data_IF_401012579576
#
_entry.id   IF_401012579576
#
_cell.length_a   1.000
_cell.length_b   1.000
_cell.length_c   1.000
_cell.angle_alpha   90.00
_cell.angle_beta   90.00
_cell.angle_gamma   90.00
#
_symmetry.space_group_name_H-M   'P 1'
#
loop_
_entity.id
_entity.type
_entity.pdbx_description
1 polymer ?
#
# COMPACT_ATOMS: atom_id res chain seq x y z
N UNK A 1 -16.80 -7.10 42.41
CA UNK A 1 -15.48 -6.48 42.00
C UNK A 1 -14.53 -7.56 40.65
N UNK A 2 -14.57 -8.76 41.32
CA UNK A 2 -14.23 -9.80 39.99
C UNK A 2 -14.77 -10.08 38.78
N UNK A 3 -16.11 -9.44 38.74
CA UNK A 3 -16.83 -9.35 37.51
C UNK A 3 -16.46 -8.52 36.82
N UNK A 4 -15.94 -7.38 37.04
CA UNK A 4 -15.47 -5.97 36.77
C UNK A 4 -13.91 -6.10 35.99
N UNK A 5 -13.44 -6.90 36.67
CA UNK A 5 -12.10 -7.07 36.51
C UNK A 5 -12.20 -8.36 35.25
N UNK A 6 -12.66 -8.97 35.34
CA UNK A 6 -13.44 -10.34 34.14
C UNK A 6 -13.55 -9.74 32.47
N UNK A 7 -14.61 -9.25 32.98
CA UNK A 7 -15.55 -8.15 31.76
C UNK A 7 -14.10 -7.01 31.48
N UNK A 8 -13.32 -6.60 31.59
CA UNK A 8 -12.22 -5.97 31.07
C UNK A 8 -11.14 -6.39 30.42
N UNK A 9 -10.99 -7.73 31.25
CA UNK A 9 -9.84 -8.61 30.08
C UNK A 9 -10.08 -9.24 29.27
N UNK A 10 -11.65 -9.80 29.42
CA UNK A 10 -12.24 -10.30 28.31
C UNK A 10 -12.61 -8.98 26.79
N UNK A 11 -12.71 -7.66 27.52
CA UNK A 11 -12.67 -6.57 26.24
C UNK A 11 -11.61 -6.19 26.02
N UNK A 12 -10.39 -6.27 26.23
CA UNK A 12 -9.10 -5.95 26.05
C UNK A 12 -8.61 -6.77 24.98
N UNK A 13 -8.67 -8.32 25.45
CA UNK A 13 -8.75 -9.63 24.82
C UNK A 13 -9.42 -8.97 23.34
N UNK A 14 -10.66 -9.18 23.32
CA UNK A 14 -11.39 -8.58 22.02
C UNK A 14 -10.97 -7.50 21.36
N UNK A 15 -10.31 -6.45 21.98
CA UNK A 15 -9.97 -5.34 21.19
C UNK A 15 -8.56 -5.69 20.64
N UNK A 16 -7.78 -6.36 21.03
CA UNK A 16 -6.17 -6.98 20.50
C UNK A 16 -6.71 -7.91 19.41
N UNK A 17 -7.57 -8.86 19.23
CA UNK A 17 -8.15 -9.53 18.60
C UNK A 17 -8.35 -8.40 16.88
N UNK A 18 -9.50 -7.18 17.27
CA UNK A 18 -9.57 -6.42 16.25
C UNK A 18 -8.54 -5.81 15.79
N UNK A 19 -7.89 -5.25 16.55
CA UNK A 19 -6.49 -4.62 16.12
C UNK A 19 -5.65 -5.18 15.18
N UNK A 20 -5.78 -6.69 15.51
CA UNK A 20 -4.91 -7.80 14.86
C UNK A 20 -5.11 -7.82 13.61
N UNK A 21 -6.49 -8.19 13.61
CA UNK A 21 -6.91 -8.55 12.09
C UNK A 21 -7.36 -7.00 11.52
N UNK A 22 -7.51 -6.29 11.87
CA UNK A 22 -7.37 -4.76 11.37
C UNK A 22 -5.66 -4.80 10.29
N UNK A 23 -4.91 -5.45 11.24
CA UNK A 23 -3.35 -5.14 11.10
C UNK A 23 -2.99 -6.26 9.74
N UNK A 24 -3.80 -7.33 9.60
CA UNK A 24 -3.74 -8.47 9.33
C UNK A 24 -4.18 -8.16 7.84
N UNK A 25 -5.52 -7.01 8.06
CA UNK A 25 -6.21 -6.48 7.03
C UNK A 25 -5.13 -5.37 5.65
N UNK A 26 -4.37 -4.85 6.87
CA UNK A 26 -3.10 -3.80 6.23
C UNK A 26 -2.20 -4.67 5.03
N UNK A 27 -1.84 -5.48 6.16
CA UNK A 27 -0.60 -6.55 5.24
C UNK A 27 -1.25 -7.23 3.76
N UNK A 28 -2.47 -7.89 3.98
CA UNK A 28 -2.82 -8.32 2.31
C UNK A 28 -3.29 -7.48 1.75
N UNK A 29 -3.52 -5.94 2.18
CA UNK A 29 -4.05 -5.12 0.77
C UNK A 29 -2.89 -4.88 -0.01
N UNK A 30 -1.39 -4.62 1.09
CA UNK A 30 0.12 -4.26 0.25
C UNK A 30 0.55 -5.76 -0.38
N UNK A 31 0.18 -7.13 -0.09
CA UNK A 31 0.49 -8.51 -0.32
C UNK A 31 -0.34 -8.74 -1.82
N UNK A 32 -1.44 -8.24 -1.88
CA UNK A 32 -2.14 -8.44 -3.37
C UNK A 32 -1.68 -7.25 -4.43
N UNK A 33 -1.52 -5.79 -3.92
CA UNK A 33 -0.54 -4.75 -5.05
C UNK A 33 0.95 -5.01 -5.01
N UNK A 34 1.78 -6.18 -4.26
CA UNK A 34 2.65 -6.60 -4.37
C UNK A 34 2.95 -7.53 -5.63
N UNK A 35 1.80 -8.48 -5.40
CA UNK A 35 1.37 -9.44 -6.37
C UNK A 35 1.24 -8.83 -7.70
N UNK A 36 0.77 -8.16 -7.97
CA UNK A 36 -0.31 -7.28 -9.28
C UNK A 36 1.28 -6.91 -9.70
N UNK A 37 2.23 -5.59 -8.87
CA UNK A 37 3.40 -5.40 -9.41
C UNK A 37 4.46 -7.03 -9.88
N UNK A 38 4.39 -7.62 -8.95
CA UNK A 38 5.86 -8.73 -9.44
C UNK A 38 4.75 -9.61 -10.51
N UNK A 39 3.72 -9.93 -11.00
CA UNK A 39 3.26 -10.05 -12.04
C UNK A 39 3.65 -9.41 -13.54
N UNK A 40 3.49 -8.21 -13.35
CA UNK A 40 3.52 -7.68 -14.30
C UNK A 40 5.22 -7.35 -14.85
N UNK A 41 6.20 -7.34 -13.69
CA UNK A 41 7.40 -7.28 -14.38
C UNK A 41 7.95 -8.65 -14.90
N UNK A 42 7.01 -9.94 -14.19
CA UNK A 42 7.24 -11.45 -14.80
C UNK A 42 7.06 -11.14 -16.31
N UNK A 43 5.80 -10.68 -16.64
CA UNK A 43 5.52 -10.52 -17.99
C UNK A 43 6.22 -9.75 -18.82
N UNK A 44 6.33 -8.39 -18.12
CA UNK A 44 7.85 -7.80 -19.23
C UNK A 44 9.09 -8.68 -19.56
N UNK A 45 9.89 -9.59 -18.81
CA UNK A 45 10.18 -10.51 -18.73
C UNK A 45 10.41 -11.60 -19.51
N UNK A 46 9.41 -11.92 -20.31
CA UNK A 46 9.07 -13.02 -21.27
C UNK A 46 8.58 -12.83 -22.39
N UNK A 47 7.30 -11.21 -22.40
CA UNK A 47 6.89 -11.20 -23.68
C UNK A 47 7.69 -9.57 -24.17
N UNK A 48 7.32 -8.94 -25.35
CA UNK A 48 8.21 -8.14 -25.87
C UNK A 48 6.03 -7.35 -25.75
N UNK A 49 6.01 -6.85 -25.05
CA UNK A 49 5.02 -6.36 -24.30
C UNK A 49 4.45 -4.57 -25.33
N UNK A 50 3.37 -4.71 -25.97
CA UNK A 50 2.71 -3.57 -26.79
C UNK A 50 2.65 -2.55 -25.09
N UNK A 51 2.26 -0.72 -25.33
CA UNK A 51 2.02 0.06 -24.68
C UNK A 51 0.49 -0.34 -24.81
N UNK A 52 -0.71 -0.86 -25.50
CA UNK A 52 -2.18 -1.65 -25.34
C UNK A 52 -2.23 -2.64 -23.90
N UNK A 53 -1.04 -3.02 -24.08
CA UNK A 53 -1.22 -4.20 -22.45
C UNK A 53 -0.88 -3.52 -21.59
N UNK A 54 -0.66 -2.57 -21.38
CA UNK A 54 -0.76 -1.17 -20.53
C UNK A 54 -2.45 -1.11 -20.16
N UNK A 55 -2.32 -0.90 -20.50
CA UNK A 55 -3.92 -0.47 -21.24
C UNK A 55 -4.95 -1.46 -20.62
N UNK A 56 -4.93 -2.60 -20.71
CA UNK A 56 -5.46 -3.58 -20.22
C UNK A 56 -4.94 -4.32 -18.57
N UNK A 57 -3.68 -4.52 -18.75
CA UNK A 57 -3.64 -5.01 -17.32
C UNK A 57 -3.74 -4.31 -15.70
N UNK A 58 -3.18 -2.86 -15.79
CA UNK A 58 -3.39 -2.17 -14.62
C UNK A 58 -5.10 -1.77 -14.74
N UNK A 59 -5.94 -1.45 -15.36
CA UNK A 59 -7.15 -1.67 -15.10
C UNK A 59 -8.05 -3.24 -14.57
N UNK A 60 -7.28 -4.12 -15.03
CA UNK A 60 -7.77 -5.10 -14.59
C UNK A 60 -7.24 -5.73 -13.28
N UNK A 61 -5.93 -5.31 -13.25
CA UNK A 61 -5.32 -5.24 -11.74
C UNK A 61 -5.57 -4.54 -10.71
N UNK A 62 -6.35 -3.53 -11.18
CA UNK A 62 -6.82 -2.77 -10.16
C UNK A 62 -8.15 -3.22 -9.80
N UNK A 63 -9.20 -3.65 -10.83
CA UNK A 63 -10.66 -4.46 -10.89
C UNK A 63 -9.93 -5.59 -9.31
N UNK A 64 -8.84 -6.31 -9.41
CA UNK A 64 -8.82 -7.58 -9.01
C UNK A 64 -8.64 -7.11 -7.90
N UNK A 65 -7.79 -6.19 -7.42
CA UNK A 65 -7.32 -5.48 -5.91
C UNK A 65 -8.46 -5.03 -5.36
N UNK A 66 -9.17 -4.01 -5.76
CA UNK A 66 -10.74 -3.65 -5.32
C UNK A 66 -11.49 -4.77 -5.28
N UNK A 67 -11.75 -5.76 -5.68
CA UNK A 67 -12.90 -7.00 -5.47
C UNK A 67 -11.84 -7.57 -4.49
N UNK A 68 -11.06 -7.96 -4.53
CA UNK A 68 -10.13 -8.93 -3.12
C UNK A 68 -10.57 -8.23 -2.15
N UNK A 69 -9.94 -7.17 -1.78
CA UNK A 69 -9.73 -5.46 -0.36
C UNK A 69 -11.03 -5.67 -0.14
N UNK A 70 -12.22 -5.33 -0.76
CA UNK A 70 -12.94 -4.84 -0.57
C UNK A 70 -14.56 -5.92 -0.02
N UNK A 71 -14.13 -7.33 -0.35
CA UNK A 71 -14.67 -8.80 -0.02
C UNK A 71 -13.63 -8.86 1.51
N UNK A 72 -12.66 -8.24 1.52
CA UNK A 72 -11.97 -8.66 3.29
C UNK A 72 -12.45 -7.60 4.31
N UNK A 73 -12.63 -6.11 3.43
CA UNK A 73 -13.03 -5.21 3.92
C UNK A 73 -14.52 -5.05 4.70
N UNK A 74 -15.16 -6.10 3.79
CA UNK A 74 -16.64 -6.00 4.33
C UNK A 74 -16.90 -7.31 5.80
N UNK A 75 -15.82 -8.02 5.48
CA UNK A 75 -15.78 -9.24 6.71
C UNK A 75 -14.81 -8.60 8.15
N UNK A 76 -13.88 -7.57 7.86
CA UNK A 76 -13.58 -6.78 8.91
C UNK A 76 -14.49 -6.11 9.57
N UNK A 77 -15.39 -4.97 8.88
CA UNK A 77 -16.54 -4.32 9.13
C UNK A 77 -17.67 -5.42 9.96
N UNK A 78 -17.35 -6.27 9.35
CA UNK A 78 -18.70 -7.30 10.13
C UNK A 78 -18.05 -8.01 11.62
N UNK A 79 -16.62 -8.09 11.38
CA UNK A 79 -16.10 -8.43 13.14
C UNK A 79 -16.09 -7.20 14.39
N UNK A 80 -16.08 -5.82 13.51
CA UNK A 80 -16.17 -4.72 14.06
C UNK A 80 -17.18 -4.65 14.87
N UNK A 81 -18.61 -4.15 13.91
CA UNK A 81 -19.85 -4.26 14.41
C UNK A 81 -20.55 -5.46 15.74
N UNK A 82 -20.14 -6.59 15.26
CA UNK A 82 -20.32 -7.92 16.25
C UNK A 82 -19.89 -7.40 17.26
N UNK A 83 -18.79 -6.34 17.64
CA UNK A 83 -17.79 -6.35 18.81
C UNK A 83 -18.07 -5.07 19.62
N UNK A 84 -19.21 -4.59 18.96
CA UNK A 84 -19.21 -2.96 19.40
C UNK A 84 -18.45 -1.71 18.77
N UNK A 85 -17.51 -2.14 18.05
CA UNK A 85 -16.48 -0.94 17.97
C UNK A 85 -16.84 -0.66 16.33
N UNK A 86 -17.54 -0.16 15.60
CA UNK A 86 -17.84 -0.01 14.42
C UNK A 86 -16.55 0.49 14.06
N UNK A 87 -16.14 -0.01 12.93
CA UNK A 87 -15.31 0.56 12.18
C UNK A 87 -15.37 1.78 11.52
N UNK A 88 -15.55 3.24 12.24
CA UNK A 88 -15.61 4.76 11.24
C UNK A 88 -14.94 4.22 9.66
N UNK A 89 -15.95 4.28 9.38
CA UNK A 89 -15.42 4.59 7.25
C UNK A 89 -15.71 5.73 7.03
N UNK A 90 -15.00 6.87 6.89
CA UNK A 90 -15.46 8.10 6.39
C UNK A 90 -15.26 7.83 5.14
N UNK A 91 -16.55 8.22 3.70
CA UNK A 91 -16.20 8.25 2.94
C UNK A 91 -15.56 9.61 1.94
N UNK A 92 -14.72 10.53 2.65
CA UNK A 92 -13.75 11.42 2.37
C UNK A 92 -12.73 11.45 2.33
N UNK A 93 -12.22 9.79 3.15
CA UNK A 93 -11.19 9.52 3.37
C UNK A 93 -10.67 8.64 2.45
N UNK A 94 -12.15 8.02 2.12
CA UNK A 94 -11.77 6.99 0.47
C UNK A 94 -11.35 7.90 -0.76
N UNK A 95 -12.21 9.17 -0.59
CA UNK A 95 -12.31 10.11 -2.02
C UNK A 95 -10.73 10.59 -2.09
N UNK A 96 -10.30 10.86 -0.85
CA UNK A 96 -8.76 11.73 -0.64
C UNK A 96 -7.65 10.56 -1.15
N UNK A 97 -7.78 9.29 -0.33
CA UNK A 97 -6.65 8.37 -1.16
C UNK A 97 -7.05 8.49 -2.67
N UNK A 98 -8.02 8.16 -3.32
CA UNK A 98 -8.38 8.28 -4.63
C UNK A 98 -7.64 9.11 -5.49
N UNK A 99 -7.97 10.72 -5.09
CA UNK A 99 -7.16 11.65 -5.18
C UNK A 99 -6.05 11.97 -5.45
N UNK A 100 -5.19 11.22 -4.26
CA UNK A 100 -4.07 10.69 -3.73
C UNK A 100 -3.07 9.93 -5.21
N UNK A 101 -4.00 8.38 -5.41
CA UNK A 101 -3.35 8.05 -6.49
C UNK A 101 -3.70 8.65 -7.39
N UNK A 102 -4.96 8.90 -8.24
CA UNK A 102 -4.82 10.17 -9.03
C UNK A 102 -3.79 11.35 -9.52
N UNK A 103 -3.61 11.71 -8.72
CA UNK A 103 -2.42 13.14 -8.68
C UNK A 103 -0.83 12.13 -8.53
N UNK A 104 -0.99 11.06 -8.41
CA UNK A 104 0.56 10.04 -8.32
C UNK A 104 0.45 9.73 -9.24
N UNK A 105 -0.67 9.87 -10.30
CA UNK A 105 -0.48 8.95 -11.76
C UNK A 105 -0.16 9.78 -12.33
N UNK A 106 -1.04 11.40 -12.67
CA UNK A 106 -0.39 12.56 -13.22
C UNK A 106 1.46 12.54 -13.02
N UNK A 107 1.86 13.00 -11.81
CA UNK A 107 3.06 12.75 -11.65
C UNK A 107 4.02 11.94 -12.24
N UNK A 108 3.86 10.86 -11.59
CA UNK A 108 5.13 9.67 -12.30
C UNK A 108 5.35 9.07 -13.40
N UNK A 109 3.79 9.04 -14.47
CA UNK A 109 3.40 8.96 -15.73
C UNK A 109 4.01 9.92 -16.31
N UNK A 110 3.31 11.16 -16.25
CA UNK A 110 3.82 12.31 -16.79
C UNK A 110 4.62 13.89 -16.86
N UNK A 111 4.19 14.11 -16.00
CA UNK A 111 5.02 15.25 -15.37
C UNK A 111 6.82 14.73 -14.90
N UNK A 112 6.79 13.72 -14.53
CA UNK A 112 8.33 13.54 -13.68
C UNK A 112 9.02 13.00 -15.32
N UNK A 113 8.56 11.83 -16.05
CA UNK A 113 9.43 11.51 -16.85
C UNK A 113 9.67 12.82 -18.24
N UNK A 114 8.59 13.59 -17.72
CA UNK A 114 8.68 15.05 -19.03
C UNK A 114 9.88 15.50 -19.08
N UNK A 115 10.21 15.89 -17.72
CA UNK A 115 11.22 16.75 -17.07
C UNK A 115 12.69 15.66 -17.60
N UNK A 116 12.85 15.11 -18.08
CA UNK A 116 13.74 13.86 -18.23
C UNK A 116 15.01 13.84 -17.33
N UNK A 117 14.44 13.38 -15.81
CA UNK A 117 15.51 13.98 -14.90
C UNK A 117 16.52 12.65 -14.94
N UNK A 118 16.18 11.39 -15.69
CA UNK A 118 17.52 10.01 -15.68
C UNK A 118 18.36 10.40 -16.82
N UNK A 119 19.54 10.09 -16.81
CA UNK A 119 20.81 9.93 -17.84
C UNK A 119 20.22 8.90 -19.10
N UNK A 120 18.79 8.25 -18.82
CA UNK A 120 18.37 7.40 -20.36
C UNK A 120 16.96 7.66 -19.65
N UNK A 121 15.89 7.51 -20.89
CA UNK A 121 14.92 7.38 -21.16
C UNK A 121 14.16 6.37 -19.70
N UNK A 122 15.07 5.24 -20.00
CA UNK A 122 14.76 3.86 -18.83
C UNK A 122 14.49 4.73 -17.43
N UNK A 123 15.80 5.86 -17.31
CA UNK A 123 15.81 6.21 -15.78
C UNK A 123 15.15 6.86 -15.61
N UNK A 124 14.53 7.79 -16.38
CA UNK A 124 13.15 8.73 -16.06
C UNK A 124 12.06 8.28 -15.91
N UNK A 125 11.74 7.25 -17.05
CA UNK A 125 10.35 6.25 -16.44
C UNK A 125 10.64 5.59 -15.15
N UNK A 126 11.70 5.15 -15.36
CA UNK A 126 11.83 4.29 -13.57
C UNK A 126 11.92 5.30 -12.29
N UNK A 127 12.48 6.53 -12.18
CA UNK A 127 12.50 7.63 -11.55
C UNK A 127 10.64 8.47 -11.36
N UNK A 128 10.25 8.26 -12.82
CA UNK A 128 8.72 8.28 -12.70
C UNK A 128 7.80 7.76 -11.35
N UNK A 129 8.13 6.10 -12.11
CA UNK A 129 7.40 5.29 -11.20
C UNK A 129 7.57 5.12 -9.41
N UNK A 130 8.48 5.52 -9.27
CA UNK A 130 9.18 5.70 -7.92
C UNK A 130 8.44 7.07 -7.28
N UNK A 131 8.39 7.65 -7.97
CA UNK A 131 7.76 9.30 -7.37
C UNK A 131 6.02 9.03 -7.49
N UNK A 132 5.32 8.20 -8.63
CA UNK A 132 4.60 7.37 -8.41
C UNK A 132 3.79 6.96 -7.14
N UNK A 133 4.73 6.11 -6.60
CA UNK A 133 4.53 4.77 -5.50
C UNK A 133 4.50 5.70 -4.37
N UNK A 134 6.08 6.35 -4.45
CA UNK A 134 6.33 6.74 -2.87
C UNK A 134 5.48 8.18 -2.57
N UNK A 135 4.99 9.07 -3.88
CA UNK A 135 3.87 10.17 -3.42
C UNK A 135 2.54 9.56 -2.97
N UNK A 136 2.08 8.56 -3.89
CA UNK A 136 0.65 8.28 -3.38
C UNK A 136 0.30 7.15 -2.14
N UNK A 137 1.79 6.35 -1.40
CA UNK A 137 1.39 5.89 -0.42
C UNK A 137 2.14 7.28 0.28
N UNK A 138 2.40 8.07 0.54
CA UNK A 138 3.10 8.78 1.29
C UNK A 138 1.61 9.80 1.83
N UNK A 139 0.38 10.22 0.59
CA UNK A 139 -0.02 10.86 0.28
C UNK A 139 -1.60 10.03 1.10
N UNK A 140 -1.67 8.83 1.36
CA UNK A 140 -2.53 7.91 1.49
C UNK A 140 -2.08 7.50 3.13
N UNK A 141 -0.81 7.56 3.53
CA UNK A 141 -0.34 7.48 5.22
C UNK A 141 -0.64 9.02 5.55
N UNK A 142 -1.07 10.19 4.89
CA UNK A 142 -1.17 11.49 5.37
C UNK A 142 -2.60 11.37 5.71
N UNK A 143 -3.53 11.20 4.91
CA UNK A 143 -4.94 10.63 5.30
C UNK A 143 -5.38 9.92 6.38
N UNK A 144 -4.26 9.00 5.88
CA UNK A 144 -5.10 7.73 7.34
C UNK A 144 -4.49 8.78 8.75
N UNK A 145 -3.16 9.40 8.82
CA UNK A 145 -2.80 9.76 10.31
C UNK A 145 -3.74 10.98 10.26
N UNK A 146 -4.12 11.66 9.58
CA UNK A 146 -5.30 12.90 10.20
C UNK A 146 -6.37 12.82 10.48
N UNK A 147 -7.03 10.94 9.69
CA UNK A 147 -8.52 10.42 10.48
C UNK A 147 -8.54 9.42 11.38
N UNK A 148 -6.99 9.02 11.98
CA UNK A 148 -6.66 8.14 13.17
C UNK A 148 -5.65 8.82 13.81
N UNK A 149 -5.38 9.80 14.56
CA UNK A 149 -4.46 10.11 14.88
C UNK A 149 -4.21 9.09 16.02
N UNK A 150 -4.76 8.56 16.63
CA UNK A 150 -4.25 7.42 17.83
C UNK A 150 -3.54 6.43 17.40
N UNK A 151 -4.06 6.07 16.02
CA UNK A 151 -3.44 4.55 15.38
C UNK A 151 -2.80 4.99 13.75
N UNK A 152 -1.97 5.77 13.88
CA UNK A 152 -1.16 6.18 12.64
C UNK A 152 -0.67 4.70 12.33
N UNK A 153 -1.58 4.40 11.24
CA UNK A 153 -0.63 3.02 10.65
C UNK A 153 1.00 3.29 9.62
N UNK A 154 1.82 3.00 10.68
CA UNK A 154 3.45 3.67 10.78
C UNK A 154 4.13 2.17 9.64
N UNK A 155 3.08 0.84 10.01
CA UNK A 155 3.44 -0.26 8.98
C UNK A 155 3.56 0.43 7.79
N UNK A 156 2.95 1.78 6.61
CA UNK A 156 2.96 1.89 6.02
C UNK A 156 4.65 2.54 5.41
N UNK A 157 5.07 3.27 6.38
CA UNK A 157 6.19 4.19 5.95
C UNK A 157 7.60 3.28 5.30
N UNK A 158 7.36 2.06 5.36
CA UNK A 158 8.50 1.73 4.12
C UNK A 158 7.60 1.59 2.28
N UNK A 159 6.73 1.25 2.48
CA UNK A 159 6.06 1.63 1.32
C UNK A 159 6.39 2.93 0.18
N UNK A 160 6.34 3.43 0.66
CA UNK A 160 6.98 5.33 0.58
C UNK A 160 8.27 5.61 0.77
N UNK A 161 9.39 5.18 1.91
CA UNK A 161 10.13 5.92 2.17
C UNK A 161 11.33 5.04 1.15
N UNK A 162 11.17 4.02 1.08
CA UNK A 162 12.14 2.69 0.62
C UNK A 162 11.80 3.29 -0.88
N UNK A 163 10.57 3.35 -1.58
CA UNK A 163 10.92 3.87 -3.20
C UNK A 163 10.97 5.44 -3.18
N UNK A 164 11.26 6.50 -2.14
CA UNK A 164 11.50 7.64 -2.57
C UNK A 164 13.16 7.96 -2.13
N UNK A 165 13.59 6.39 -1.35
CA UNK A 165 14.88 6.61 -1.61
C UNK A 165 15.58 6.20 -2.61
N UNK A 166 15.11 5.24 -3.42
CA UNK A 166 15.17 4.68 -4.94
C UNK A 166 15.54 5.57 -5.78
N UNK A 167 14.71 6.30 -5.64
CA UNK A 167 14.55 7.88 -6.51
C UNK A 167 15.65 8.16 -6.70
N UNK A 168 16.44 8.66 -5.50
CA UNK A 168 18.12 9.14 -5.79
C UNK A 168 19.16 8.27 -6.72
N UNK A 169 19.05 6.67 -6.24
CA UNK A 169 19.57 6.14 -7.45
C UNK A 169 19.17 5.60 -8.95
N UNK A 170 17.93 6.21 -9.34
CA UNK A 170 17.59 5.61 -10.38
C UNK A 170 17.86 7.06 -11.60
N UNK A 171 18.01 8.01 -11.45
CA UNK A 171 18.07 9.03 -12.20
C UNK A 171 19.72 8.94 -12.76
N UNK A 172 20.66 8.05 -12.16
CA UNK A 172 22.39 8.45 -12.52
C UNK A 172 22.37 6.50 -13.11
N UNK A 173 21.15 5.73 -13.43
CA UNK A 173 21.60 4.66 -13.67
C UNK A 173 21.95 4.84 -15.47
N UNK A 174 21.95 4.03 -16.09
CA UNK A 174 22.64 3.77 -17.55
C UNK A 174 21.76 2.70 -17.79
N UNK A 175 21.35 1.13 -17.13
CA UNK A 175 20.80 0.17 -17.74
C UNK A 175 20.14 -0.34 -15.99
N UNK A 176 18.81 -0.69 -16.50
CA UNK A 176 18.07 -1.44 -15.56
C UNK A 176 17.79 -1.04 -14.68
N UNK A 177 17.04 0.76 -14.74
CA UNK A 177 16.45 1.34 -13.58
C UNK A 177 15.25 0.61 -13.57
N UNK A 178 14.55 0.47 -14.52
CA UNK A 178 12.73 -0.42 -14.43
C UNK A 178 13.10 -1.25 -13.64
N UNK A 179 13.91 -2.55 -13.44
CA UNK A 179 14.13 -3.48 -12.87
C UNK A 179 14.64 -2.88 -11.41
N UNK A 180 15.62 -1.74 -11.41
CA UNK A 180 15.74 -1.56 -9.73
C UNK A 180 14.69 -1.12 -9.20
N UNK A 181 13.46 0.12 -9.64
CA UNK A 181 12.75 0.69 -9.04
C UNK A 181 11.78 -0.41 -8.71
N UNK A 182 11.32 -1.68 -9.75
CA UNK A 182 10.42 -2.77 -9.21
C UNK A 182 11.08 -3.29 -8.32
N UNK A 183 12.45 -3.65 -8.12
CA UNK A 183 13.01 -4.36 -6.82
C UNK A 183 12.98 -3.78 -5.48
N UNK A 184 13.28 -2.46 -5.80
CA UNK A 184 12.78 -1.03 -4.45
C UNK A 184 11.78 -1.28 -3.72
N UNK A 185 10.13 -1.29 -5.16
CA UNK A 185 8.69 -0.89 -4.64
C UNK A 185 8.64 -2.75 -4.12
N UNK A 186 9.35 -3.30 -4.55
CA UNK A 186 9.19 -4.94 -3.96
C UNK A 186 9.59 -5.04 -2.31
N UNK A 187 10.58 -4.40 -2.06
CA UNK A 187 11.13 -4.73 -1.29
C UNK A 187 10.40 -3.90 -0.03
N UNK A 188 10.05 -2.53 -0.28
CA UNK A 188 9.46 -1.70 0.33
C UNK A 188 7.92 -2.42 0.87
N UNK A 189 7.15 -2.76 0.15
CA UNK A 189 5.89 -3.28 0.62
C UNK A 189 6.15 -4.75 0.87
N UNK A 190 6.84 -5.35 0.86
CA UNK A 190 7.28 -6.32 1.49
C UNK A 190 7.44 -6.43 2.85
N UNK A 191 8.71 -5.41 3.54
CA UNK A 191 8.71 -5.05 4.69
C UNK A 191 7.31 -4.26 5.49
N UNK A 192 6.29 -3.94 4.62
CA UNK A 192 5.42 -3.11 5.28
C UNK A 192 4.56 -4.47 5.45
N UNK A 193 4.45 -5.08 4.21
CA UNK A 193 3.48 -6.67 4.80
C UNK A 193 3.97 -7.56 6.35
N UNK A 194 5.28 -7.36 6.12
CA UNK A 194 5.81 -8.06 7.38
C UNK A 194 5.60 -7.15 8.90
N UNK A 195 5.81 -5.66 8.44
CA UNK A 195 5.93 -5.55 9.78
C UNK A 195 4.39 -4.87 10.58
N UNK A 196 3.12 -5.03 9.20
CA UNK A 196 1.94 -5.45 9.40
C UNK A 196 1.73 -6.95 10.66
N UNK A 197 2.27 -7.96 9.87
CA UNK A 197 1.95 -9.36 10.80
C UNK A 197 2.30 -8.99 11.74
N UNK A 198 3.61 -8.46 12.00
CA UNK A 198 4.55 -8.26 13.29
C UNK A 198 3.49 -7.95 13.93
N UNK A 199 3.01 -6.73 13.86
CA UNK A 199 1.98 -5.29 14.46
C UNK A 199 0.97 -6.25 14.84
N UNK A 200 0.12 -7.21 14.42
CA UNK A 200 -1.12 -7.87 14.67
C UNK A 200 -0.61 -8.89 15.38
N UNK A 201 0.66 -9.56 15.45
CA UNK A 201 0.74 -10.64 16.39
C UNK A 201 0.55 -10.01 17.88
N UNK A 202 1.80 -8.76 17.97
CA UNK A 202 1.93 -7.81 19.39
C UNK A 202 0.43 -7.67 19.97
N UNK A 203 -0.14 -7.58 19.04
CA UNK A 203 -2.09 -7.05 19.13
C UNK A 203 -2.38 -8.22 19.70
N UNK A 204 -2.56 -9.30 19.47
CA UNK A 204 -3.29 -10.25 20.13
C UNK A 204 -2.50 -10.83 21.48
N UNK A 205 -1.31 -10.29 21.79
CA UNK A 205 -0.72 -10.50 23.23
C UNK A 205 -1.12 -9.52 24.36
N UNK A 206 -1.66 -8.81 23.47
CA UNK A 206 -2.28 -7.51 24.41
C UNK A 206 -3.74 -8.68 25.17
#
# INVERSE_FOLDING_TARGET
MEEVSELKSVLERVEGRLIAAGKMYGAMNFAVWLAIMLLYYVMLGIFDISWQFNLIYWPLGFAVAMVFTGRIWKRLKRLGRVTGREIESSPLAGILIGLSWATGIVLGWVIVPDLNPGITEEASLATGFLTFIAFSVFAMWLVMAGFSPKNGEREIIPAFLIPALGILRSTGMAEGAIAWAGFVVGLGFSLTVLWYLYSAFKAIER
#
